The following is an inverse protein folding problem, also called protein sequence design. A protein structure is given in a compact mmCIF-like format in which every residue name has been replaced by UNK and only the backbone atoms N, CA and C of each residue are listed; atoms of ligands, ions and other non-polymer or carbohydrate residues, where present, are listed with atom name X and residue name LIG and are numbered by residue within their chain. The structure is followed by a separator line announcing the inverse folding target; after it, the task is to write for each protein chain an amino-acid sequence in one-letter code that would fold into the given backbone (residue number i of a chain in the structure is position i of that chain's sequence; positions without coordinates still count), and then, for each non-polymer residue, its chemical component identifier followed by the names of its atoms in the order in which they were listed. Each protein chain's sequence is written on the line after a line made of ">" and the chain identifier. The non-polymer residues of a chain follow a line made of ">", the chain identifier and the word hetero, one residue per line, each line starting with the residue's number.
data_IF_815656659582
#
_entry.id   IF_815656659582
#
_cell.length_a   1.000
_cell.length_b   1.000
_cell.length_c   1.000
_cell.angle_alpha   90.00
_cell.angle_beta   90.00
_cell.angle_gamma   90.00
#
_symmetry.space_group_name_H-M   'P 1'
#
loop_
_entity.id
_entity.type
_entity.pdbx_description
1 polymer ?
#
# COMPACT_ATOMS: atom_id res chain seq x y z
N UNK A 1 -8.57 5.45 20.20
CA UNK A 1 -7.31 5.63 19.04
C UNK A 1 -6.99 6.67 19.06
N UNK A 2 -5.67 6.76 18.69
CA UNK A 2 -5.14 8.07 18.85
C UNK A 2 -5.35 8.74 17.61
N UNK A 3 -5.22 10.01 17.12
CA UNK A 3 -5.37 10.56 15.84
C UNK A 3 -4.07 9.71 15.09
N UNK A 4 -2.79 9.79 15.65
CA UNK A 4 -1.92 8.85 14.52
C UNK A 4 -2.39 7.65 14.39
N UNK A 5 -2.73 6.38 15.39
CA UNK A 5 -3.35 5.59 15.02
C UNK A 5 -4.76 5.35 14.28
N UNK A 6 -5.36 6.49 14.00
CA UNK A 6 -6.28 6.47 12.69
C UNK A 6 -5.81 6.72 11.39
N UNK A 7 -4.52 7.58 11.53
CA UNK A 7 -4.14 7.68 10.55
C UNK A 7 -3.02 6.72 9.49
N UNK A 8 -2.34 5.84 10.11
CA UNK A 8 -1.63 4.81 10.44
C UNK A 8 -2.94 3.42 9.72
N UNK A 9 -4.14 3.24 10.62
CA UNK A 9 -4.87 2.69 9.69
C UNK A 9 -5.29 3.26 8.38
N UNK A 10 -5.49 4.18 8.58
CA UNK A 10 -5.72 4.55 6.87
C UNK A 10 -5.03 4.32 5.66
N UNK A 11 -3.55 4.47 6.14
CA UNK A 11 -2.55 4.29 5.13
C UNK A 11 -2.51 3.08 4.78
N UNK A 12 -3.00 2.32 5.87
CA UNK A 12 -3.22 0.87 5.86
C UNK A 12 -3.96 0.26 4.71
N UNK A 13 -5.28 0.81 5.20
CA UNK A 13 -6.95 0.32 4.41
C UNK A 13 -6.28 1.04 3.05
N UNK A 14 -6.12 1.87 2.55
CA UNK A 14 -6.25 2.80 1.50
C UNK A 14 -5.29 1.72 0.20
N UNK A 15 -4.43 1.37 0.64
CA UNK A 15 -3.62 1.23 -0.73
C UNK A 15 -3.99 -0.94 -0.49
N UNK A 16 -4.31 -1.65 -0.19
CA UNK A 16 -4.57 -2.56 0.49
C UNK A 16 -6.66 -3.03 -0.19
N UNK A 17 -7.39 -2.19 0.46
CA UNK A 17 -8.79 -2.25 0.10
C UNK A 17 -9.44 -2.46 -1.47
N UNK A 18 -8.32 -1.60 -2.52
CA UNK A 18 -8.57 -1.79 -3.75
C UNK A 18 -8.09 -2.99 -4.30
N UNK A 19 -7.37 -4.06 -3.87
CA UNK A 19 -6.74 -5.05 -4.56
C UNK A 19 -7.39 -6.02 -4.49
N UNK A 20 -8.11 -6.06 -3.65
CA UNK A 20 -9.21 -7.08 -3.80
C UNK A 20 -10.13 -6.86 -4.15
N UNK A 21 -10.90 -8.04 -5.57
CA UNK A 21 -11.60 -8.32 -5.94
C UNK A 21 -13.40 -7.82 -5.86
N UNK A 22 -13.87 -6.63 -7.32
CA UNK A 22 -15.22 -6.11 -6.40
C UNK A 22 -15.95 -6.82 -6.04
N UNK A 23 -16.53 -8.25 -6.51
CA UNK A 23 -17.11 -9.18 -6.07
C UNK A 23 -16.47 -10.03 -4.66
N UNK A 24 -15.61 -10.23 -4.42
CA UNK A 24 -15.26 -10.50 -2.94
C UNK A 24 -15.72 -9.74 -1.56
N UNK A 25 -16.93 -10.49 -0.76
CA UNK A 25 -17.77 -9.95 0.02
C UNK A 25 -17.40 -10.40 1.40
N UNK A 26 -16.62 -11.48 1.01
CA UNK A 26 -16.09 -11.80 2.51
C UNK A 26 -15.71 -10.58 3.58
N UNK A 27 -15.38 -10.44 4.80
CA UNK A 27 -15.47 -9.70 5.56
C UNK A 27 -13.58 -9.45 5.53
N UNK A 28 -12.79 -8.64 5.54
CA UNK A 28 -11.37 -8.98 5.68
C UNK A 28 -10.96 -7.88 7.03
N UNK A 29 -10.31 -7.76 8.41
CA UNK A 29 -9.99 -7.43 9.03
C UNK A 29 -8.84 -7.54 9.64
N UNK A 30 -8.01 -6.19 9.91
CA UNK A 30 -6.47 -6.38 9.91
C UNK A 30 -6.11 -5.43 11.09
N UNK A 31 -5.00 -6.32 11.96
CA UNK A 31 -5.24 -5.63 13.19
C UNK A 31 -3.56 -5.82 13.67
N UNK A 32 -3.14 -4.45 13.01
CA UNK A 32 -1.24 -4.53 13.41
C UNK A 32 -1.06 -4.08 14.80
N UNK A 33 0.00 -4.74 15.28
CA UNK A 33 0.09 -4.68 17.14
C UNK A 33 1.64 -4.01 16.73
N UNK A 34 1.97 -3.16 17.31
CA UNK A 34 3.43 -3.00 18.08
C UNK A 34 3.86 -3.87 19.06
N UNK A 35 4.46 -4.42 19.27
CA UNK A 35 5.28 -5.70 19.99
C UNK A 35 6.50 -4.64 20.56
N UNK A 36 7.66 -4.26 19.73
CA UNK A 36 8.00 -3.79 19.75
C UNK A 36 8.73 -1.95 19.60
N UNK A 37 9.38 -0.61 19.88
CA UNK A 37 9.37 0.28 19.22
C UNK A 37 11.21 0.77 19.67
N UNK A 38 11.59 1.38 18.86
CA UNK A 38 12.23 1.98 18.40
C UNK A 38 12.45 3.86 18.78
N UNK A 39 12.45 4.36 19.16
CA UNK A 39 11.79 6.06 18.86
C UNK A 39 12.14 6.59 18.10
N UNK A 40 13.15 6.31 16.98
CA UNK A 40 13.48 6.69 16.16
C UNK A 40 13.46 5.88 14.52
N UNK A 41 12.43 5.47 14.69
CA UNK A 41 11.70 4.64 13.41
C UNK A 41 10.63 4.79 14.13
N UNK A 42 9.57 5.38 12.81
CA UNK A 42 8.35 5.06 12.68
C UNK A 42 7.74 3.93 12.66
N UNK A 43 6.39 3.33 12.85
CA UNK A 43 5.93 2.06 13.26
C UNK A 43 4.89 2.21 11.62
N UNK A 44 4.72 3.41 11.00
CA UNK A 44 4.09 3.10 10.23
C UNK A 44 4.11 1.87 8.76
N UNK A 45 5.69 2.35 8.42
CA UNK A 45 5.94 1.89 6.92
C UNK A 45 6.18 0.21 7.66
N UNK A 46 6.88 0.09 8.93
CA UNK A 46 6.67 -1.71 9.26
C UNK A 46 5.10 -2.30 9.21
N UNK A 47 4.13 -1.13 9.46
CA UNK A 47 2.97 -1.89 9.97
C UNK A 47 2.44 -2.06 8.39
N UNK A 48 2.69 -1.21 7.69
CA UNK A 48 1.89 -1.44 6.21
C UNK A 48 2.90 -2.45 5.88
N UNK A 49 4.03 -2.79 5.71
CA UNK A 49 4.70 -3.89 5.31
C UNK A 49 3.69 -5.31 6.07
N UNK A 50 3.91 -5.15 7.46
CA UNK A 50 3.05 -6.51 8.15
C UNK A 50 1.94 -6.74 7.74
N UNK A 51 0.74 -5.80 7.67
CA UNK A 51 -0.24 -5.83 6.83
C UNK A 51 -0.44 -6.37 5.65
N UNK A 52 0.49 -6.18 4.42
CA UNK A 52 0.98 -6.57 3.28
C UNK A 52 0.99 -8.11 3.16
N UNK A 53 2.18 -8.27 4.64
CA UNK A 53 2.47 -10.13 4.44
C UNK A 53 1.38 -10.47 4.52
N UNK A 54 0.93 -10.49 6.19
CA UNK A 54 -0.20 -10.91 6.68
C UNK A 54 -1.41 -11.16 5.98
N UNK A 55 -1.84 -10.74 4.67
CA UNK A 55 -3.01 -10.67 3.82
C UNK A 55 -2.48 -11.52 2.68
N UNK A 56 -1.20 -11.40 2.21
CA UNK A 56 -0.74 -12.37 1.01
C UNK A 56 -0.88 -13.61 1.79
N UNK A 57 -0.41 -13.82 3.02
CA UNK A 57 -0.19 -15.20 3.46
C UNK A 57 -1.95 -16.34 3.69
N UNK A 58 -2.66 -15.16 3.70
CA UNK A 58 -4.17 -15.86 4.27
C UNK A 58 -4.30 -16.86 2.78
N UNK A 59 -3.80 -16.59 1.57
CA UNK A 59 -4.68 -17.26 0.26
C UNK A 59 -5.65 -16.82 -0.33
N UNK A 60 -6.49 -15.47 0.41
CA UNK A 60 -7.61 -14.84 -0.04
C UNK A 60 -7.34 -13.93 -1.38
N UNK A 61 -8.56 -13.81 -1.96
CA UNK A 61 -8.59 -13.19 -3.51
C UNK A 61 -8.02 -12.33 -3.38
N UNK A 62 -6.34 -11.80 -3.70
CA UNK A 62 -5.80 -9.93 -3.22
C UNK A 62 -5.03 -10.16 -4.05
N UNK A 63 -4.42 -8.85 -4.86
CA UNK A 63 -3.84 -8.97 -6.12
C UNK A 63 -2.53 -7.72 -5.37
N UNK A 64 -2.41 -7.91 -4.50
CA UNK A 64 -0.89 -7.91 -3.97
C UNK A 64 0.39 -8.46 -4.07
N UNK A 65 1.04 -8.79 -3.36
CA UNK A 65 1.54 -7.56 -2.34
C UNK A 65 1.86 -6.52 -2.49
N UNK A 66 1.48 -5.60 -1.50
CA UNK A 66 2.27 -4.11 -1.87
C UNK A 66 3.25 -4.40 -0.92
N UNK A 67 4.19 -3.13 -1.69
CA UNK A 67 5.38 -2.33 -0.89
C UNK A 67 5.16 -0.87 -0.37
N UNK A 68 6.04 -0.54 0.86
CA UNK A 68 5.71 0.63 1.46
C UNK A 68 7.10 1.72 1.52
N UNK A 69 6.99 2.60 1.41
CA UNK A 69 8.36 3.35 1.64
C UNK A 69 8.07 4.78 1.94
N UNK A 70 8.60 5.33 3.24
CA UNK A 70 8.74 6.86 3.18
C UNK A 70 10.25 7.48 2.79
N UNK A 71 9.63 8.67 2.07
CA UNK A 71 10.82 9.29 1.44
C UNK A 71 11.19 10.53 1.76
N UNK A 72 12.57 11.00 2.29
CA UNK A 72 12.83 12.26 2.75
C UNK A 72 13.31 13.19 1.89
N UNK A 73 13.52 14.02 1.83
CA UNK A 73 14.61 15.05 1.18
C UNK A 73 15.19 16.08 1.36
N UNK A 74 16.35 15.94 1.77
CA UNK A 74 17.41 16.34 2.79
C UNK A 74 18.90 16.70 1.92
N UNK A 75 18.93 17.83 2.26
CA UNK A 75 20.44 18.57 1.47
C UNK A 75 20.07 18.53 -0.14
N UNK A 76 19.17 17.93 -0.96
CA UNK A 76 18.96 18.13 -2.38
C UNK A 76 19.12 16.60 -2.87
N UNK A 77 18.89 15.65 -1.61
CA UNK A 77 18.71 14.09 -2.03
C UNK A 77 18.16 13.05 -1.30
N UNK A 78 17.48 12.18 -2.19
CA UNK A 78 16.27 11.66 -1.66
C UNK A 78 16.88 10.45 -0.37
N UNK A 79 16.11 10.74 0.93
CA UNK A 79 15.94 9.99 2.20
C UNK A 79 15.25 8.21 2.00
N UNK A 80 15.77 7.05 2.31
CA UNK A 80 14.61 5.98 2.04
C UNK A 80 14.38 5.65 3.86
N UNK A 81 12.94 5.99 4.12
CA UNK A 81 12.74 5.21 5.69
C UNK A 81 14.02 6.41 6.41
N UNK A 82 13.44 7.66 6.61
CA UNK A 82 14.19 8.53 7.44
C UNK A 82 13.74 8.38 9.05
N UNK A 83 15.01 8.62 9.57
CA UNK A 83 14.78 8.13 10.93
C UNK A 83 13.80 9.91 11.64
N UNK A 84 12.96 9.40 12.18
CA UNK A 84 12.52 10.96 13.22
C UNK A 84 13.38 11.78 13.47
N UNK A 85 14.29 11.75 13.70
CA UNK A 85 15.62 12.67 13.83
C UNK A 85 16.17 13.52 12.16
N UNK A 86 16.47 12.62 11.50
CA UNK A 86 16.08 12.73 9.98
C UNK A 86 15.15 13.61 9.27
N UNK A 87 13.89 13.33 9.63
CA UNK A 87 12.74 13.96 9.32
C UNK A 87 13.02 15.35 9.77
N UNK A 88 13.10 15.96 10.91
CA UNK A 88 13.53 16.96 10.74
C UNK A 88 13.94 18.77 10.25
N UNK A 89 15.14 17.76 9.53
CA UNK A 89 15.80 18.47 8.71
C UNK A 89 15.08 18.34 6.98
N UNK A 90 14.36 17.55 6.99
CA UNK A 90 13.43 17.06 5.75
C UNK A 90 12.48 18.24 5.26
N UNK A 91 12.48 18.58 3.84
CA UNK A 91 12.02 19.57 2.86
C UNK A 91 10.77 18.71 2.82
N UNK A 92 10.57 17.32 2.75
CA UNK A 92 9.90 16.19 2.32
C UNK A 92 9.57 15.13 3.52
N UNK A 93 7.82 14.99 3.64
CA UNK A 93 7.99 13.65 4.09
C UNK A 93 6.64 12.96 3.38
N UNK A 94 6.93 12.57 2.26
CA UNK A 94 5.79 11.50 1.38
C UNK A 94 6.16 9.68 2.07
N UNK A 95 4.94 9.54 1.89
CA UNK A 95 4.93 7.57 2.25
C UNK A 95 3.87 7.33 1.06
N UNK A 96 4.74 6.39 0.41
CA UNK A 96 4.02 5.58 -0.96
C UNK A 96 4.25 4.61 -0.96
N UNK A 97 2.82 3.72 -1.19
CA UNK A 97 2.74 2.50 -1.00
C UNK A 97 1.95 2.08 -2.53
N UNK A 98 2.76 -0.05 -2.68
CA UNK A 98 1.97 0.21 -4.41
C UNK A 98 2.45 -1.25 -4.49
N UNK A 99 1.82 -1.63 -5.32
CA UNK A 99 2.35 -2.84 -6.11
C UNK A 99 3.35 -3.03 -7.02
N UNK A 100 4.03 -4.11 -7.35
CA UNK A 100 5.02 -3.99 -8.41
C UNK A 100 4.98 -3.01 -9.61
N UNK A 101 3.78 -2.89 -10.03
CA UNK A 101 3.65 -1.91 -11.44
C UNK A 101 2.42 -0.83 -11.34
N UNK A 102 2.45 -0.19 -10.19
CA UNK A 102 1.45 0.37 -9.86
C UNK A 102 1.61 1.34 -8.41
N UNK A 103 0.99 2.40 -8.23
CA UNK A 103 1.12 3.45 -6.91
C UNK A 103 -0.27 3.75 -6.69
N UNK A 104 -0.58 2.77 -5.44
CA UNK A 104 -2.38 3.61 -5.65
C UNK A 104 -2.66 4.81 -4.59
N UNK A 105 -1.06 4.60 -3.32
CA UNK A 105 -1.80 5.63 -2.84
C UNK A 105 -0.13 6.35 -2.25
N UNK A 106 -0.48 7.44 -2.08
CA UNK A 106 0.42 8.88 -2.00
C UNK A 106 0.25 9.66 -0.90
N UNK A 107 0.47 10.08 -0.09
CA UNK A 107 0.69 10.67 1.26
C UNK A 107 1.80 11.79 1.65
N UNK A 108 1.71 12.56 1.23
CA UNK A 108 2.85 13.93 1.26
C UNK A 108 2.89 15.23 1.97
N UNK A 109 3.96 15.67 2.88
CA UNK A 109 3.72 16.63 3.27
C UNK A 109 5.01 17.36 2.67
N UNK A 110 5.12 18.68 2.51
CA UNK A 110 6.07 19.27 1.54
C UNK A 110 6.49 20.63 1.60
N UNK A 111 7.75 20.91 1.70
CA UNK A 111 8.24 22.43 2.08
C UNK A 111 8.66 23.19 0.60
N UNK A 112 7.26 23.25 -0.45
CA UNK A 112 7.14 24.12 -1.49
C UNK A 112 8.00 23.37 -2.24
N UNK A 113 8.62 22.34 -2.34
CA UNK A 113 9.65 21.55 -3.71
C UNK A 113 8.92 21.37 -5.25
N UNK A 114 9.67 21.34 -6.24
CA UNK A 114 8.46 21.40 -7.21
C UNK A 114 8.11 19.86 -7.93
N UNK A 115 7.26 20.34 -8.83
CA UNK A 115 6.95 18.74 -9.24
C UNK A 115 7.77 17.32 -9.83
N UNK A 116 8.92 17.97 -9.93
CA UNK A 116 10.27 17.22 -10.54
C UNK A 116 10.48 16.68 -9.40
N UNK A 117 10.85 17.31 -8.33
CA UNK A 117 11.18 16.60 -7.37
C UNK A 117 10.20 15.52 -5.88
N UNK A 118 8.87 16.10 -6.48
CA UNK A 118 7.48 15.46 -6.09
C UNK A 118 7.16 13.93 -6.69
N UNK A 119 7.77 14.00 -8.18
CA UNK A 119 7.65 12.77 -8.92
C UNK A 119 8.89 11.70 -8.52
N UNK A 120 10.06 12.66 -8.77
CA UNK A 120 11.38 11.95 -8.55
C UNK A 120 10.93 11.11 -7.22
N UNK A 121 10.81 11.86 -6.24
CA UNK A 121 10.30 10.80 -4.73
C UNK A 121 9.62 9.77 -4.62
N UNK A 122 8.54 10.01 -5.49
CA UNK A 122 7.40 8.77 -5.76
C UNK A 122 7.82 7.41 -6.47
N UNK A 123 8.86 7.89 -7.24
CA UNK A 123 9.37 7.21 -8.43
C UNK A 123 10.44 6.11 -7.61
N UNK A 124 11.67 6.74 -7.03
CA UNK A 124 12.45 6.57 -5.83
C UNK A 124 11.91 5.71 -4.98
N UNK A 125 10.96 5.99 -3.94
CA UNK A 125 10.24 5.20 -3.53
C UNK A 125 9.74 3.95 -4.11
N UNK A 126 9.11 3.92 -4.94
CA UNK A 126 8.55 2.87 -5.38
C UNK A 126 9.60 1.77 -5.88
N UNK A 127 10.44 2.34 -6.66
CA UNK A 127 11.75 1.27 -6.39
C UNK A 127 12.23 0.73 -5.53
N UNK A 128 12.72 1.50 -4.92
CA UNK A 128 12.81 0.54 -3.35
C UNK A 128 12.22 0.06 -2.61
N UNK A 129 10.85 0.00 -2.90
CA UNK A 129 10.01 -1.07 -2.48
C UNK A 129 9.99 -2.15 -3.28
N UNK A 130 10.24 -2.41 -4.18
CA UNK A 130 10.42 -3.63 -5.09
C UNK A 130 10.59 -4.57 -3.98
N UNK A 131 11.53 -4.44 -3.32
CA UNK A 131 12.83 -5.25 -2.95
C UNK A 131 11.58 -6.03 -1.84
N UNK A 132 10.89 -5.21 -0.91
CA UNK A 132 10.11 -5.44 0.04
C UNK A 132 9.16 -6.89 -0.65
N UNK A 133 8.18 -6.21 -1.73
CA UNK A 133 7.17 -7.06 -2.80
C UNK A 133 8.16 -8.56 -3.00
N UNK A 134 8.94 -8.21 -3.16
CA UNK A 134 9.90 -9.73 -3.46
C UNK A 134 10.25 -10.40 -2.34
N UNK A 135 10.58 -9.74 -1.19
CA UNK A 135 10.26 -10.80 -0.04
C UNK A 135 8.99 -11.33 0.40
N UNK A 136 8.24 -10.34 0.13
CA UNK A 136 6.75 -11.12 1.22
C UNK A 136 6.32 -12.24 -0.23
N UNK A 137 6.89 -12.19 -1.65
CA UNK A 137 6.62 -13.46 -2.03
C UNK A 137 7.28 -14.70 -2.15
N UNK A 138 8.64 -13.96 -1.83
CA UNK A 138 8.94 -15.40 -1.17
C UNK A 138 8.83 -16.19 0.05
N UNK A 139 8.16 -15.10 0.75
CA UNK A 139 7.79 -15.99 1.79
C UNK A 139 6.31 -16.01 2.00
N UNK A 140 5.56 -16.09 0.94
CA UNK A 140 4.40 -16.92 0.43
C UNK A 140 4.66 -17.67 0.17
N UNK A 141 5.83 -18.17 -1.07
CA UNK A 141 6.14 -19.31 -1.44
C UNK A 141 6.74 -20.21 -0.11
N UNK A 142 7.53 -20.31 0.53
CA UNK A 142 8.30 -20.91 1.61
C UNK A 142 7.08 -21.59 2.70
N UNK A 143 5.55 -19.87 2.67
CA UNK A 143 5.03 -20.69 3.54
C UNK A 143 4.33 -21.72 2.95
N UNK A 144 4.43 -21.88 1.68
CA UNK A 144 3.48 -23.26 0.99
C UNK A 144 2.03 -22.67 0.89
N UNK A 145 2.05 -21.53 0.84
CA UNK A 145 0.44 -20.62 1.24
C UNK A 145 -1.16 -21.16 -0.01
N UNK A 146 -1.65 -21.57 0.27
CA UNK A 146 -2.80 -22.40 -0.50
C UNK A 146 -3.90 -20.69 -0.61
N UNK A 147 -4.38 -20.72 -2.33
CA UNK A 147 -5.10 -19.99 -2.49
C UNK A 147 -7.00 -20.74 -1.74
N UNK A 148 -7.48 -19.95 -1.65
CA UNK A 148 -8.67 -20.35 -1.18
C UNK A 148 -9.64 -20.50 -3.07
N UNK A 149 -10.59 -21.42 -2.84
CA UNK A 149 -11.36 -21.75 -3.87
C UNK A 149 -12.02 -21.16 -4.18
N UNK A 150 -12.03 -19.91 -4.26
CA UNK A 150 -12.81 -18.72 -4.83
C UNK A 150 -12.82 -18.26 -6.51
N UNK A 151 -14.11 -17.99 -6.55
CA UNK A 151 -14.18 -17.57 -8.06
C UNK A 151 -15.11 -16.71 -7.89
N UNK A 152 -14.92 -15.34 -8.59
CA UNK A 152 -16.01 -14.29 -9.25
C UNK A 152 -17.44 -14.61 -9.77
N UNK A 153 -18.37 -14.36 -8.85
CA UNK A 153 -19.63 -14.85 -9.79
C UNK A 153 -20.16 -14.39 -11.11
N UNK A 154 -20.69 -15.54 -11.65
CA UNK A 154 -20.82 -14.85 -13.42
C UNK A 154 -21.69 -13.64 -13.13
N UNK A 155 -21.00 -12.84 -14.33
CA UNK A 155 -21.30 -11.60 -15.11
C UNK A 155 -23.07 -11.81 -15.41
N UNK A 156 -23.98 -10.94 -15.24
CA UNK A 156 -24.95 -11.03 -16.08
C UNK A 156 -24.99 -10.69 -16.89
N UNK A 157 -24.46 -11.11 -18.10
CA UNK A 157 -24.41 -10.28 -19.54
C UNK A 157 -25.72 -9.31 -20.42
N UNK A 158 -27.08 -10.10 -20.07
CA UNK A 158 -27.62 -9.98 -20.35
C UNK A 158 -28.24 -8.72 -20.03
N UNK A 159 -28.73 -8.56 -18.74
CA UNK A 159 -29.10 -7.34 -18.02
C UNK A 159 -27.76 -6.34 -18.54
N UNK A 160 -26.83 -6.75 -18.38
CA UNK A 160 -25.56 -5.68 -19.15
C UNK A 160 -25.60 -4.94 -20.49
N UNK A 161 -25.88 -5.68 -20.97
CA UNK A 161 -26.38 -5.31 -22.72
C UNK A 161 -28.11 -4.63 -22.56
N UNK A 162 -28.66 -4.89 -22.12
CA UNK A 162 -29.76 -4.48 -21.68
C UNK A 162 -29.87 -2.88 -21.57
N UNK A 163 -28.79 -2.76 -20.66
CA UNK A 163 -28.88 -1.52 -19.53
C UNK A 163 -28.02 -0.78 -20.48
N UNK A 164 -26.75 -0.70 -21.50
CA UNK A 164 -25.84 -0.33 -22.33
C UNK A 164 -27.16 -0.12 -23.46
N UNK A 165 -28.07 -1.10 -23.73
CA UNK A 165 -29.19 -0.36 -25.08
C UNK A 165 -29.96 0.98 -24.58
N UNK A 166 -30.50 0.47 -23.23
CA UNK A 166 -31.08 1.40 -22.87
C UNK A 166 -30.78 2.84 -22.33
N UNK A 167 -30.02 2.98 -21.94
CA UNK A 167 -29.13 3.94 -21.49
C UNK A 167 -27.26 4.66 -22.12
N UNK A 168 -26.70 3.90 -22.73
CA UNK A 168 -25.63 3.39 -23.50
C UNK A 168 -25.07 5.02 -24.32
N UNK A 169 -26.54 5.37 -24.71
CA UNK A 169 -26.66 6.72 -25.61
C UNK A 169 -26.45 8.07 -25.20
N UNK A 170 -26.53 8.02 -23.38
CA UNK A 170 -26.48 9.20 -23.15
C UNK A 170 -25.57 10.11 -22.09
#
# INVERSE_FOLDING_TARGET
>A
ATEKETLISRLIDRPLRPLFPEEFRNEVQVIATVMSLNPEIDGDIPALIGASAAVALTGAPFNGPIGAAKVGYINGEYVLNPTVSELKDSKLELVVAGTSNAVPMVESEAAELSEDVMLGAVMFGHREMQKVINIINELVTEAGTKNWDWAAPAKNDTLISALKEAVGTQ
#
